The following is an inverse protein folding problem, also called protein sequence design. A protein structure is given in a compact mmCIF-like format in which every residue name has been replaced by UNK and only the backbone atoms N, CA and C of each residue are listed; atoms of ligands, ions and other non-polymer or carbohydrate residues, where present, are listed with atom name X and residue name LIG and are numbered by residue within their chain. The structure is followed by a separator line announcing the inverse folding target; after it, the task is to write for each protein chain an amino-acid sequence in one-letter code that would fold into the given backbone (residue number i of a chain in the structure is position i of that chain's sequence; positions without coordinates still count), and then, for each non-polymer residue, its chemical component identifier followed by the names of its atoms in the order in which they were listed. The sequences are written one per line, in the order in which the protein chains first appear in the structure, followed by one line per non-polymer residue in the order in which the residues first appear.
data_IF_127812840007
#
_entry.id   IF_127812840007
#
_cell.length_a   1.000
_cell.length_b   1.000
_cell.length_c   1.000
_cell.angle_alpha   90.00
_cell.angle_beta   90.00
_cell.angle_gamma   90.00
#
_symmetry.space_group_name_H-M   'P 1'
#
loop_
_entity.id
_entity.type
_entity.pdbx_description
1 polymer ?
#
# COMPACT_ATOMS: atom_id res chain seq x y z
N UNK A 1 2.26 -3.30 21.40
CA UNK A 1 1.01 -3.29 20.24
C UNK A 1 1.09 -4.08 19.71
N UNK A 2 -0.09 -4.41 18.72
CA UNK A 2 -0.21 -5.25 17.60
C UNK A 2 -0.30 -4.68 16.28
N UNK A 3 0.52 -5.38 15.37
CA UNK A 3 0.87 -4.89 14.33
C UNK A 3 -0.80 -4.50 13.56
N UNK A 4 -1.88 -5.39 13.56
CA UNK A 4 -2.75 -4.94 12.78
C UNK A 4 -3.64 -3.74 13.51
N UNK A 5 -3.32 -3.39 14.86
CA UNK A 5 -4.05 -2.80 15.68
C UNK A 5 -3.34 -0.97 15.25
N UNK A 6 -2.28 -1.29 15.14
CA UNK A 6 -1.30 -0.24 14.56
C UNK A 6 -1.69 -0.02 13.43
N UNK A 7 -1.80 -0.82 12.28
CA UNK A 7 -2.36 -0.37 10.75
C UNK A 7 -3.63 -0.12 10.61
N UNK A 8 -4.84 -0.62 11.69
CA UNK A 8 -6.17 0.13 11.71
C UNK A 8 -6.00 1.27 11.58
N UNK A 9 -5.42 1.88 13.21
CA UNK A 9 -5.09 2.91 13.68
C UNK A 9 -4.42 4.16 12.29
N UNK A 10 -3.38 3.61 11.13
CA UNK A 10 -3.07 4.16 9.86
C UNK A 10 -4.30 4.31 9.13
N UNK A 11 -4.92 3.91 8.97
CA UNK A 11 -6.64 3.43 7.92
C UNK A 11 -7.46 4.56 8.34
N UNK A 12 -7.27 4.63 9.61
CA UNK A 12 -8.48 5.14 10.44
C UNK A 12 -8.32 6.86 10.38
N UNK A 13 -6.73 7.13 9.98
CA UNK A 13 -6.56 8.61 10.40
C UNK A 13 -6.20 8.76 8.50
N UNK A 14 -6.25 8.38 7.57
CA UNK A 14 -6.76 8.51 6.39
C UNK A 14 -7.21 9.92 6.12
N UNK A 15 -7.37 10.33 4.95
CA UNK A 15 -8.31 11.06 4.58
C UNK A 15 -9.28 9.82 3.42
N UNK A 16 -10.76 10.04 3.13
CA UNK A 16 -11.48 8.85 2.46
C UNK A 16 -10.77 9.52 1.46
N UNK A 17 -10.22 9.71 0.32
CA UNK A 17 -10.10 10.26 -0.73
C UNK A 17 -8.62 9.55 -1.35
N UNK A 18 -7.88 8.73 0.03
CA UNK A 18 -7.24 8.30 -0.38
C UNK A 18 -6.97 7.18 -1.88
N UNK A 19 -5.86 7.43 -2.63
CA UNK A 19 -5.53 5.87 -3.30
C UNK A 19 -4.69 4.99 -2.85
N UNK A 20 -3.56 5.75 -2.77
CA UNK A 20 -2.17 4.61 -2.99
C UNK A 20 -1.48 4.70 -1.41
N UNK A 21 -0.89 3.72 -0.68
CA UNK A 21 -0.18 3.85 0.39
C UNK A 21 1.07 2.65 0.29
N UNK A 22 2.17 3.38 0.80
CA UNK A 22 3.10 2.65 0.70
C UNK A 22 3.34 2.33 2.54
N UNK A 23 3.76 1.04 2.91
CA UNK A 23 4.47 1.28 4.22
C UNK A 23 5.11 -0.29 3.99
N UNK A 24 6.37 -0.14 5.01
CA UNK A 24 7.30 -0.62 5.21
C UNK A 24 7.08 -1.78 6.17
N UNK A 25 7.62 -2.59 6.37
CA UNK A 25 7.65 -4.06 7.52
C UNK A 25 8.91 -4.25 8.02
N UNK A 26 9.45 -4.33 9.21
CA UNK A 26 10.41 -4.81 9.79
C UNK A 26 9.72 -5.79 11.08
N UNK A 27 10.33 -7.37 10.99
CA UNK A 27 10.16 -7.98 12.26
C UNK A 27 11.37 -8.34 13.25
N UNK A 28 11.24 -8.04 14.77
CA UNK A 28 12.05 -8.14 15.59
C UNK A 28 13.30 -9.27 15.54
N UNK A 29 12.96 -10.93 15.10
CA UNK A 29 12.99 -11.70 15.32
C UNK A 29 13.34 -12.03 13.64
N UNK A 30 14.77 -11.99 13.65
CA UNK A 30 14.91 -12.11 12.34
C UNK A 30 15.29 -13.90 11.80
N UNK A 31 15.15 -14.72 12.50
CA UNK A 31 15.19 -16.39 12.54
C UNK A 31 14.28 -16.89 11.80
N UNK A 32 12.93 -16.23 11.99
CA UNK A 32 11.65 -16.00 11.92
C UNK A 32 11.32 -15.27 10.27
N UNK A 33 12.35 -14.94 9.73
CA UNK A 33 12.17 -14.31 8.50
C UNK A 33 10.99 -15.02 7.50
N UNK A 34 11.91 -16.62 7.51
CA UNK A 34 11.24 -17.05 5.84
C UNK A 34 9.42 -17.25 6.94
N UNK A 35 9.14 -18.14 7.56
CA UNK A 35 7.85 -18.11 8.56
C UNK A 35 7.10 -16.52 8.34
N UNK A 36 7.75 -15.83 8.94
CA UNK A 36 7.14 -14.02 8.59
C UNK A 36 6.81 -13.90 7.20
N UNK A 37 7.64 -14.50 5.98
CA UNK A 37 7.64 -14.65 4.78
C UNK A 37 6.53 -14.56 3.77
N UNK A 38 6.32 -15.98 4.51
CA UNK A 38 5.06 -17.07 4.30
C UNK A 38 3.67 -15.86 4.39
N UNK A 39 3.54 -15.32 5.38
CA UNK A 39 2.18 -14.58 6.09
C UNK A 39 2.09 -13.79 4.78
N UNK A 40 3.03 -13.00 4.86
CA UNK A 40 2.65 -11.39 4.31
C UNK A 40 3.06 -11.78 2.55
N UNK A 41 4.07 -12.01 2.38
CA UNK A 41 3.93 -12.44 0.74
C UNK A 41 3.25 -13.54 0.17
N UNK A 42 2.37 -13.95 0.81
CA UNK A 42 1.06 -14.96 0.35
C UNK A 42 0.04 -13.74 0.57
N UNK A 43 -0.49 -13.03 1.35
CA UNK A 43 -1.50 -13.01 1.80
C UNK A 43 -1.37 -11.70 1.21
N UNK A 44 -0.61 -10.81 1.17
CA UNK A 44 -0.84 -9.11 0.58
C UNK A 44 0.70 -8.59 -0.60
N UNK A 45 1.19 -9.57 -0.90
CA UNK A 45 2.22 -9.76 -2.01
C UNK A 45 3.67 -8.67 -1.56
N UNK A 46 3.80 -8.83 -0.27
CA UNK A 46 4.95 -8.00 0.53
C UNK A 46 6.13 -8.14 0.05
N UNK A 47 6.69 -7.30 -1.03
CA UNK A 47 8.06 -7.20 -1.37
C UNK A 47 9.10 -7.57 -0.71
N UNK A 48 10.10 -8.32 -0.40
CA UNK A 48 11.58 -8.11 0.09
C UNK A 48 12.46 -7.53 -0.38
N UNK A 49 13.02 -6.70 0.73
CA UNK A 49 13.75 -5.69 0.60
C UNK A 49 15.58 -6.74 0.33
N UNK A 50 16.41 -6.15 -0.52
CA UNK A 50 17.48 -7.21 -0.21
C UNK A 50 18.54 -6.42 0.50
N UNK A 51 18.40 -5.27 0.59
CA UNK A 51 19.68 -4.89 1.72
C UNK A 51 19.37 -3.36 2.58
N UNK A 52 18.32 -3.56 3.28
CA UNK A 52 18.02 -2.38 4.23
C UNK A 52 17.29 -2.96 5.49
N UNK A 53 17.38 -2.15 6.58
CA UNK A 53 17.25 -2.42 7.82
C UNK A 53 15.46 -2.49 8.14
N UNK A 54 14.74 -2.64 6.80
CA UNK A 54 13.35 -2.94 6.85
C UNK A 54 13.34 -4.61 5.92
N UNK A 55 12.18 -5.13 6.26
CA UNK A 55 12.22 -6.71 5.78
C UNK A 55 11.20 -6.86 4.16
N UNK A 56 10.36 -5.91 4.44
CA UNK A 56 9.36 -5.89 3.65
C UNK A 56 8.73 -4.07 3.26
N UNK A 57 8.82 -4.03 1.38
CA UNK A 57 7.43 -3.16 1.37
C UNK A 57 6.24 -3.72 1.02
N UNK A 58 5.21 -3.06 1.64
CA UNK A 58 3.92 -3.38 1.47
C UNK A 58 3.46 -2.45 0.29
N UNK A 59 2.58 -2.60 -0.53
CA UNK A 59 1.56 -1.39 -1.81
C UNK A 59 0.06 -1.69 -1.25
N UNK A 60 -0.24 -0.91 -0.57
CA UNK A 60 -1.87 -1.03 -0.52
C UNK A 60 -2.62 -0.04 -1.31
N UNK A 61 -3.55 -0.61 -2.24
CA UNK A 61 -4.45 0.45 -2.74
C UNK A 61 -6.13 0.16 -1.94
N UNK A 62 -6.33 1.37 -2.20
CA UNK A 62 -7.73 1.80 -1.14
C UNK A 62 -9.21 0.89 -2.40
N UNK A 63 -9.39 1.51 -3.24
CA UNK A 63 -10.77 1.18 -3.32
C UNK A 63 -10.45 0.93 -5.07
N UNK A 64 -9.54 1.09 -6.08
CA UNK A 64 -9.13 1.06 -6.89
C UNK A 64 -7.80 0.70 -7.13
N UNK A 65 -6.74 0.02 -7.95
CA UNK A 65 -5.63 -0.25 -7.76
C UNK A 65 -4.72 -1.82 -7.75
N UNK A 66 -3.73 -1.60 -8.46
CA UNK A 66 -3.31 -3.17 -8.16
C UNK A 66 -2.60 -3.47 -7.13
N UNK A 67 -2.52 -3.27 -6.11
CA UNK A 67 -1.73 -3.50 -4.91
C UNK A 67 -2.36 -3.82 -3.94
N UNK A 68 -1.92 -4.27 -2.80
CA UNK A 68 -2.83 -5.38 -2.13
C UNK A 68 -3.96 -4.17 -1.46
N UNK A 69 -5.39 -4.91 -1.37
CA UNK A 69 -6.80 -4.32 -0.60
C UNK A 69 -6.52 -4.06 1.01
N UNK A 70 -6.38 -2.77 1.68
CA UNK A 70 -6.22 -3.33 3.33
C UNK A 70 -6.15 -4.07 4.01
N UNK A 71 -7.73 -4.85 3.72
CA UNK A 71 -8.17 -6.15 4.65
C UNK A 71 -7.56 -7.21 4.39
N UNK A 72 -6.85 -7.35 3.07
CA UNK A 72 -5.34 -8.58 2.83
C UNK A 72 -4.17 -7.77 3.90
N UNK A 73 -4.20 -6.51 3.92
CA UNK A 73 -2.59 -6.67 4.62
C UNK A 73 -3.12 -6.82 5.98
N UNK A 74 -4.32 -6.31 7.07
CA UNK A 74 -4.70 -6.19 7.96
C UNK A 74 -4.83 -7.94 8.36
N UNK A 75 -5.27 -8.86 7.26
CA UNK A 75 -5.25 -9.76 7.15
C UNK A 75 -4.04 -10.80 8.05
N UNK A 76 -2.64 -10.42 6.84
CA UNK A 76 -1.63 -11.10 6.80
C UNK A 76 -0.81 -10.30 8.29
N UNK A 77 -0.87 -8.87 8.70
CA UNK A 77 -0.22 -8.25 10.21
C UNK A 77 -1.16 -9.48 11.25
N UNK A 78 -2.30 -9.56 10.94
CA UNK A 78 -3.39 -10.26 12.41
C UNK A 78 -2.72 -11.91 12.19
N UNK A 79 -2.29 -12.35 10.91
CA UNK A 79 -1.80 -13.57 11.33
C UNK A 79 -0.35 -13.67 11.72
N UNK A 80 0.90 -12.58 11.72
CA UNK A 80 2.16 -12.23 12.22
C UNK A 80 1.49 -12.14 13.94
N UNK A 81 0.71 -11.47 14.17
CA UNK A 81 0.37 -10.68 15.71
C UNK A 81 0.12 -12.28 16.41
N UNK A 82 -0.54 -13.63 15.71
CA UNK A 82 -1.35 -14.31 16.25
C UNK A 82 0.23 -15.69 16.44
N UNK A 83 1.15 -15.50 15.34
CA UNK A 83 2.13 -16.15 15.26
C UNK A 83 3.08 -15.63 16.33
N UNK A 84 2.41 -14.75 17.03
CA UNK A 84 3.68 -14.07 18.15
C UNK A 84 4.84 -13.39 17.77
N UNK A 85 5.16 -13.52 16.25
CA UNK A 85 6.06 -12.66 15.20
C UNK A 85 6.02 -10.86 15.81
N UNK A 86 6.67 -10.21 16.68
CA UNK A 86 6.63 -8.83 16.93
C UNK A 86 7.43 -8.28 16.08
N UNK A 87 7.21 -7.06 15.68
CA UNK A 87 7.68 -6.40 14.11
C UNK A 87 7.01 -4.63 14.23
N UNK A 88 7.53 -4.02 13.41
CA UNK A 88 7.17 -2.64 13.21
C UNK A 88 7.01 -2.41 12.05
N UNK A 89 5.69 -1.46 11.94
CA UNK A 89 5.25 -0.71 10.67
C UNK A 89 5.68 0.54 10.59
N UNK A 90 6.05 1.03 9.36
CA UNK A 90 6.00 2.50 9.31
C UNK A 90 5.41 2.88 7.50
N UNK A 91 4.71 3.72 7.76
CA UNK A 91 4.10 4.49 6.51
C UNK A 91 5.25 5.77 5.58
N UNK A 92 5.56 5.31 4.68
CA UNK A 92 6.49 5.97 4.07
C UNK A 92 6.15 6.65 2.97
N UNK A 93 4.93 6.29 2.01
CA UNK A 93 4.01 7.71 1.23
C UNK A 93 2.60 7.28 1.43
N UNK A 94 2.11 8.54 1.33
CA UNK A 94 0.54 8.09 1.11
C UNK A 94 -0.03 9.29 -0.21
N UNK A 95 -0.34 8.46 -0.86
CA UNK A 95 -1.42 9.35 -2.18
C UNK A 95 -1.97 9.89 -2.16
N UNK A 96 -3.10 11.14 -2.35
CA UNK A 96 -4.41 11.45 -1.94
C UNK A 96 -4.68 12.38 -3.22
N UNK A 97 -6.02 12.40 -3.49
CA UNK A 97 -6.40 12.81 -4.33
C UNK A 97 -6.82 11.50 -5.34
N UNK A 98 -7.60 11.38 -6.18
CA UNK A 98 -7.64 11.61 -7.59
C UNK A 98 -6.97 12.58 -8.93
N UNK A 99 -5.94 11.84 -9.00
CA UNK A 99 -5.24 12.90 -10.46
C UNK A 99 -6.41 12.06 -11.63
N UNK A 100 -6.82 13.63 -12.41
CA UNK A 100 -7.95 13.24 -13.44
C UNK A 100 -7.36 12.50 -14.22
N UNK A 101 -7.45 11.42 -14.49
CA UNK A 101 -7.24 10.51 -16.11
C UNK A 101 -7.86 10.90 -16.98
N UNK A 102 -7.47 11.57 -17.55
CA UNK A 102 -8.01 11.89 -19.18
C UNK A 102 -7.41 10.59 -20.00
N UNK A 103 -8.44 9.83 -20.33
CA UNK A 103 -7.97 8.75 -21.23
C UNK A 103 -8.00 9.62 -22.81
N UNK A 104 -6.62 10.35 -23.06
CA UNK A 104 -6.90 10.43 -24.20
C UNK A 104 -5.86 9.22 -25.33
N UNK A 105 -5.91 8.62 -25.14
CA UNK A 105 -5.44 6.86 -26.05
C UNK A 105 -6.71 6.86 -26.60
N UNK A 106 -6.46 7.03 -27.79
CA UNK A 106 -7.40 6.70 -29.49
C UNK A 106 -7.98 7.95 -30.28
N UNK A 107 -7.35 9.18 -29.21
CA UNK A 107 -8.42 10.34 -29.42
C UNK A 107 -7.45 11.54 -30.32
N UNK A 108 -7.57 11.92 -31.42
CA UNK A 108 -6.27 12.74 -32.61
C UNK A 108 -6.46 13.78 -31.71
N UNK A 109 -5.22 14.56 -32.18
CA UNK A 109 -5.12 16.26 -31.68
C UNK A 109 -5.86 16.97 -31.56
N UNK A 110 -7.17 16.80 -32.73
CA UNK A 110 -8.10 18.13 -32.38
C UNK A 110 -8.96 17.71 -30.70
N UNK A 111 -9.25 16.57 -30.42
CA UNK A 111 -9.83 16.69 -29.37
C UNK A 111 -8.75 17.03 -28.17
N UNK A 112 -7.28 16.91 -28.54
CA UNK A 112 -6.60 17.28 -27.23
C UNK A 112 -6.67 18.96 -27.69
N UNK A 113 -6.34 19.79 -28.54
CA UNK A 113 -6.69 20.78 -28.70
C UNK A 113 -8.13 21.40 -27.95
N UNK A 114 -9.16 20.97 -28.50
CA UNK A 114 -10.65 21.34 -27.62
C UNK A 114 -10.60 21.39 -26.13
N UNK A 115 -9.82 19.83 -25.56
CA UNK A 115 -9.25 19.77 -24.01
C UNK A 115 -8.99 20.85 -23.53
N UNK A 116 -7.72 21.01 -24.56
CA UNK A 116 -6.85 22.08 -23.76
C UNK A 116 -7.56 23.72 -24.04
N UNK A 117 -8.30 24.11 -25.16
CA UNK A 117 -9.46 25.47 -25.15
C UNK A 117 -10.17 25.49 -24.23
N UNK A 118 -10.74 24.38 -23.52
CA UNK A 118 -12.14 24.23 -22.27
C UNK A 118 -11.39 24.06 -21.23
N UNK A 119 -10.14 24.00 -20.69
CA UNK A 119 -9.65 24.13 -19.75
C UNK A 119 -8.70 25.33 -18.99
N UNK A 120 -8.97 26.05 -20.12
CA UNK A 120 -7.83 27.70 -20.11
C UNK A 120 -8.49 29.00 -19.08
N UNK A 121 -9.64 28.30 -19.33
CA UNK A 121 -10.51 29.64 -17.74
C UNK A 121 -10.39 28.96 -16.32
#
# INVERSE_FOLDING_TARGET
MSLAKNFQRVLDSLPDDWTDLSLDLRIADEDRYVEAATYVTTTCNAQPYSRHDWHWRVLVAHRFGHAAAPTAVLSALSLLDQASITGEIIVRDVRVGRAEVEPMWGRGETARQEFRRLRAH
#
